data_IF_636922829445
#
_entry.id   IF_636922829445
#
_cell.length_a   1.000
_cell.length_b   1.000
_cell.length_c   1.000
_cell.angle_alpha   90.00
_cell.angle_beta   90.00
_cell.angle_gamma   90.00
#
_symmetry.space_group_name_H-M   'P 1'
#
loop_
_entity.id
_entity.type
_entity.pdbx_description
1 polymer ?
#
# COMPACT_ATOMS: atom_id res chain seq x y z
N UNK A 1 15.99 -28.37 15.31
CA UNK A 1 16.50 -27.35 15.44
C UNK A 1 15.27 -26.70 15.29
N UNK A 2 15.23 -24.75 16.18
CA UNK A 2 13.97 -24.59 16.34
C UNK A 2 14.45 -23.09 15.21
N UNK A 3 14.48 -22.66 14.19
CA UNK A 3 14.10 -21.68 13.35
C UNK A 3 13.41 -20.54 13.95
N UNK A 4 14.11 -19.47 14.37
CA UNK A 4 13.31 -18.68 15.42
C UNK A 4 13.35 -17.73 14.34
N UNK A 5 12.49 -17.48 13.68
CA UNK A 5 12.29 -16.60 12.22
C UNK A 5 11.91 -15.40 13.42
N UNK A 6 12.66 -14.35 13.56
CA UNK A 6 12.33 -13.18 14.42
C UNK A 6 11.69 -11.83 13.41
N UNK A 7 10.55 -11.67 13.22
CA UNK A 7 10.00 -10.31 12.21
C UNK A 7 10.62 -9.08 12.20
N UNK A 8 10.97 -8.41 11.14
CA UNK A 8 11.64 -7.30 11.19
C UNK A 8 10.53 -6.27 12.12
N UNK A 9 10.82 -4.87 12.24
CA UNK A 9 10.45 -3.95 13.15
C UNK A 9 9.56 -3.21 12.23
N UNK A 10 7.81 -3.52 12.90
CA UNK A 10 7.25 -2.50 12.81
C UNK A 10 6.61 -1.25 13.65
N UNK A 11 7.21 -0.21 13.17
CA UNK A 11 7.15 1.51 13.27
C UNK A 11 6.39 2.23 12.47
N UNK A 12 5.07 1.70 12.31
CA UNK A 12 4.05 2.22 10.90
C UNK A 12 4.71 4.09 11.11
N UNK A 13 4.84 4.73 12.25
CA UNK A 13 5.11 6.28 12.54
C UNK A 13 6.54 6.85 11.66
N UNK A 14 7.44 5.33 11.29
CA UNK A 14 8.42 6.15 11.12
C UNK A 14 8.02 5.70 9.31
N UNK A 15 7.18 5.06 8.64
CA UNK A 15 7.01 5.04 7.51
C UNK A 15 5.68 6.08 6.68
N UNK A 16 5.83 6.95 5.64
CA UNK A 16 4.96 8.00 5.27
C UNK A 16 4.63 7.69 3.92
N UNK A 17 3.57 8.61 3.41
CA UNK A 17 3.02 8.35 1.75
C UNK A 17 3.61 9.68 1.53
N UNK A 18 4.67 9.89 0.50
CA UNK A 18 5.78 10.99 0.21
C UNK A 18 4.69 11.51 -1.13
N UNK A 19 3.95 10.86 -1.68
CA UNK A 19 3.20 11.20 -2.94
C UNK A 19 2.29 9.94 -2.89
N UNK A 20 0.53 10.64 -3.59
CA UNK A 20 -0.45 9.61 -3.86
C UNK A 20 -1.21 10.09 -4.75
N UNK A 21 -1.60 9.59 -5.49
CA UNK A 21 -2.76 9.99 -6.94
C UNK A 21 -3.58 8.56 -7.15
N UNK A 22 -4.89 9.27 -6.96
CA UNK A 22 -6.32 8.21 -7.81
C UNK A 22 -6.92 8.89 -8.91
N UNK A 23 -6.70 7.80 -9.68
CA UNK A 23 -6.96 8.60 -11.19
C UNK A 23 -8.08 7.02 -12.00
N UNK A 24 -8.93 7.52 -12.94
CA UNK A 24 -9.54 6.64 -13.43
C UNK A 24 -8.87 5.26 -14.54
N UNK A 25 -8.39 4.50 -14.57
CA UNK A 25 -8.11 4.09 -15.99
C UNK A 25 -8.52 4.62 -17.22
N UNK A 26 -8.07 4.94 -18.21
CA UNK A 26 -8.24 5.51 -19.37
C UNK A 26 -9.01 4.60 -20.34
N UNK A 27 -8.63 3.20 -20.26
CA UNK A 27 -8.83 2.11 -20.81
C UNK A 27 -10.11 1.09 -20.21
N UNK A 28 -10.69 1.14 -18.94
CA UNK A 28 -11.35 0.72 -18.03
C UNK A 28 -12.13 1.25 -17.30
N UNK A 29 -13.61 2.01 -17.61
CA UNK A 29 -14.56 2.68 -17.41
C UNK A 29 -14.91 2.25 -16.10
N UNK A 30 -14.41 1.12 -15.02
CA UNK A 30 -15.03 0.28 -13.82
C UNK A 30 -13.90 0.61 -13.15
N UNK A 31 -12.40 1.26 -13.28
CA UNK A 31 -11.11 0.87 -13.01
C UNK A 31 -10.46 2.11 -12.01
N UNK A 32 -10.01 1.95 -11.02
CA UNK A 32 -9.33 2.85 -10.37
C UNK A 32 -7.41 2.67 -10.19
N UNK A 33 -6.93 3.11 -10.57
CA UNK A 33 -5.40 3.14 -10.29
C UNK A 33 -4.61 4.07 -9.00
N UNK A 34 -4.57 3.65 -8.10
CA UNK A 34 -3.92 4.55 -7.24
C UNK A 34 -2.35 4.14 -7.41
N UNK A 35 -1.28 5.03 -7.53
CA UNK A 35 -0.26 5.02 -7.63
C UNK A 35 0.05 6.10 -6.33
N UNK A 36 1.44 5.28 -5.59
CA UNK A 36 1.67 5.72 -4.19
C UNK A 36 3.21 5.77 -4.10
N UNK A 37 4.30 6.90 -3.54
CA UNK A 37 5.55 6.57 -3.01
C UNK A 37 5.53 6.46 -1.49
N UNK A 38 5.56 5.79 -0.79
CA UNK A 38 6.09 4.89 0.35
C UNK A 38 7.81 5.43 1.29
N UNK A 39 7.80 6.15 1.64
CA UNK A 39 9.15 6.33 2.71
C UNK A 39 9.55 4.79 3.55
N UNK A 40 10.21 4.86 4.10
CA UNK A 40 10.88 4.45 5.15
C UNK A 40 11.42 5.48 5.79
N UNK A 41 11.28 6.20 6.66
CA UNK A 41 12.06 6.88 7.24
C UNK A 41 12.91 6.71 8.95
N UNK A 42 13.00 5.29 8.84
CA UNK A 42 13.92 4.22 9.93
C UNK A 42 15.26 4.45 9.18
N UNK A 43 16.17 4.64 10.32
CA UNK A 43 17.47 4.25 9.66
C UNK A 43 17.96 2.67 10.11
N UNK A 44 16.97 1.67 9.64
CA UNK A 44 16.54 0.33 9.64
C UNK A 44 15.71 -0.10 8.78
N UNK A 45 15.84 -0.87 8.54
CA UNK A 45 15.29 -2.52 7.41
C UNK A 45 13.55 -2.05 8.50
N UNK A 46 12.38 -2.04 7.82
CA UNK A 46 11.40 -2.30 8.70
C UNK A 46 10.28 -3.60 7.86
N UNK A 47 9.32 -4.10 8.19
CA UNK A 47 8.56 -5.08 7.65
C UNK A 47 7.42 -4.28 6.97
N UNK A 48 6.75 -4.82 5.99
CA UNK A 48 6.28 -4.23 5.04
C UNK A 48 4.70 -3.80 5.60
N UNK A 49 4.33 -2.67 5.69
CA UNK A 49 3.30 -2.10 5.92
C UNK A 49 1.92 -3.04 5.41
N UNK A 50 1.03 -2.75 6.05
CA UNK A 50 -0.41 -3.20 5.42
C UNK A 50 -1.00 -1.63 5.29
N UNK A 51 -1.55 -1.55 4.42
CA UNK A 51 -2.27 -0.06 3.35
C UNK A 51 -3.38 0.00 3.62
N UNK A 52 -4.26 0.33 4.64
CA UNK A 52 -5.74 1.48 4.36
C UNK A 52 -5.95 1.88 3.11
N UNK A 53 -6.87 2.10 2.47
CA UNK A 53 -7.49 3.14 1.37
C UNK A 53 -8.74 3.46 1.98
N UNK A 54 -9.49 4.49 2.30
CA UNK A 54 -10.54 4.59 2.42
C UNK A 54 -10.81 6.00 1.37
N UNK A 55 -11.86 5.78 0.44
CA UNK A 55 -12.58 5.99 -0.49
C UNK A 55 -13.97 6.81 0.22
N UNK A 56 -14.02 8.71 -0.42
CA UNK A 56 -14.91 9.23 0.62
C UNK A 56 -15.73 9.76 -0.66
N UNK A 57 -16.97 10.02 -0.58
CA UNK A 57 -17.51 11.34 -1.45
C UNK A 57 -17.24 12.49 -1.34
N UNK A 58 -18.46 13.60 -2.12
CA UNK A 58 -18.29 14.48 -2.39
C UNK A 58 -18.10 15.45 -1.10
N UNK A 59 -18.90 14.65 -0.15
CA UNK A 59 -19.28 15.26 1.24
C UNK A 59 -18.03 14.44 2.64
N UNK A 60 -16.73 13.93 1.92
CA UNK A 60 -16.31 13.84 2.77
C UNK A 60 -16.48 12.23 3.53
N UNK A 61 -17.18 11.50 3.28
CA UNK A 61 -18.32 10.46 3.73
C UNK A 61 -17.31 9.34 3.32
N UNK A 62 -16.97 8.25 4.22
CA UNK A 62 -16.55 7.02 3.85
C UNK A 62 -17.34 6.25 2.80
N UNK A 63 -17.02 5.94 1.64
CA UNK A 63 -18.33 5.20 0.67
C UNK A 63 -17.41 3.56 0.61
N UNK A 64 -15.90 3.22 0.67
CA UNK A 64 -15.44 2.13 1.18
C UNK A 64 -14.17 2.17 1.85
N UNK A 65 -13.87 1.62 2.40
CA UNK A 65 -12.49 1.03 3.38
C UNK A 65 -11.87 -0.09 2.78
N UNK A 66 -10.73 -0.73 2.28
CA UNK A 66 -9.95 -1.38 1.63
C UNK A 66 -8.74 -1.88 2.33
N UNK A 67 -8.01 -3.12 2.95
CA UNK A 67 -7.15 -3.17 3.49
C UNK A 67 -6.18 -4.21 2.59
N UNK A 68 -4.89 -3.45 1.98
CA UNK A 68 -4.04 -3.84 1.67
C UNK A 68 -3.04 -4.93 2.23
N UNK A 69 -2.65 -5.82 1.83
CA UNK A 69 -1.46 -6.79 2.45
C UNK A 69 -0.62 -6.86 1.57
N UNK A 70 0.53 -6.79 1.93
CA UNK A 70 1.82 -6.60 1.39
C UNK A 70 2.02 -7.80 0.43
N UNK A 71 1.79 -8.36 0.09
CA UNK A 71 1.37 -9.92 -1.28
C UNK A 71 0.58 -9.13 -2.01
N UNK A 72 -0.41 -7.78 -1.67
CA UNK A 72 -1.63 -7.71 -2.66
C UNK A 72 -0.58 -6.27 -3.60
N UNK A 73 0.54 -5.81 -2.95
CA UNK A 73 1.46 -4.30 -3.76
C UNK A 73 2.48 -4.56 -3.94
N UNK A 74 3.05 -5.63 -3.37
CA UNK A 74 4.35 -5.58 -3.63
C UNK A 74 4.62 -6.49 -5.23
N UNK A 75 5.66 -6.31 -5.84
CA UNK A 75 6.07 -6.63 -6.99
C UNK A 75 6.18 -8.20 -6.85
N UNK A 76 6.19 -8.85 -7.82
CA UNK A 76 5.98 -10.64 -7.46
C UNK A 76 7.59 -10.80 -7.37
N UNK A 77 8.48 -10.20 -7.78
CA UNK A 77 10.10 -10.61 -7.62
C UNK A 77 10.46 -9.86 -6.22
N UNK A 78 9.58 -8.89 -5.61
CA UNK A 78 10.35 -8.72 -4.40
C UNK A 78 10.26 -9.14 -3.22
N UNK A 79 12.13 -9.42 -2.54
CA UNK A 79 12.60 -10.24 -1.31
C UNK A 79 11.80 -9.65 -0.34
N UNK A 80 10.62 -10.30 0.07
CA UNK A 80 9.67 -10.01 1.58
C UNK A 80 10.33 -9.84 2.57
N UNK A 81 11.37 -10.95 2.84
CA UNK A 81 11.90 -11.26 4.02
C UNK A 81 13.09 -9.89 4.08
N UNK A 82 13.55 -9.45 2.72
CA UNK A 82 15.01 -8.12 2.87
C UNK A 82 14.22 -6.92 3.73
N UNK A 83 12.74 -7.14 3.86
CA UNK A 83 12.14 -5.86 3.99
C UNK A 83 11.80 -4.57 2.75
N UNK A 84 11.24 -3.18 4.14
CA UNK A 84 11.40 -2.27 3.37
C UNK A 84 12.55 -1.26 4.06
N UNK A 85 13.79 -1.58 3.11
CA UNK A 85 14.86 -0.96 3.65
C UNK A 85 15.08 0.36 4.13
N UNK A 86 16.09 0.73 4.85
CA UNK A 86 16.36 1.87 5.73
C UNK A 86 16.48 2.96 5.02
N UNK A 87 15.76 4.20 5.04
CA UNK A 87 15.47 5.57 4.31
C UNK A 87 15.52 5.35 2.98
N UNK A 88 14.76 4.08 2.51
CA UNK A 88 14.02 3.53 1.26
C UNK A 88 13.22 4.36 0.96
N UNK A 89 12.96 4.54 -0.43
CA UNK A 89 11.54 4.71 -1.00
C UNK A 89 10.81 3.51 -1.92
N UNK A 90 9.70 3.52 -1.92
CA UNK A 90 8.93 2.37 -2.79
C UNK A 90 7.62 3.01 -3.16
N UNK A 91 7.53 2.45 -4.47
CA UNK A 91 6.12 2.86 -5.31
C UNK A 91 4.88 1.45 -4.97
N UNK A 92 4.04 1.70 -5.39
CA UNK A 92 2.63 1.60 -4.64
C UNK A 92 2.06 1.31 -5.99
N UNK A 93 1.56 0.42 -6.85
CA UNK A 93 0.62 0.47 -8.02
C UNK A 93 -0.70 -0.69 -7.85
N UNK A 94 -1.57 0.20 -7.47
CA UNK A 94 -2.82 -0.72 -7.28
C UNK A 94 -3.97 -0.26 -8.15
N UNK A 95 -4.76 -1.46 -8.86
CA UNK A 95 -5.96 -1.10 -9.72
C UNK A 95 -6.92 -1.80 -8.43
N UNK A 96 -8.07 -0.59 -8.57
CA UNK A 96 -9.33 -1.50 -8.08
C UNK A 96 -10.48 -1.46 -8.79
N UNK A 97 -11.04 -2.11 -8.76
CA UNK A 97 -12.94 -2.73 -9.38
C UNK A 97 -13.69 -1.54 -8.83
N UNK A 98 -14.09 -0.46 -9.35
CA UNK A 98 -15.40 0.05 -9.21
C UNK A 98 -16.60 -0.27 -8.53
N UNK A 99 -16.45 -1.49 -9.64
CA UNK A 99 -17.62 -2.32 -8.81
C UNK A 99 -18.14 -3.06 -7.32
N UNK A 100 -16.52 -3.00 -6.99
CA UNK A 100 -16.79 -3.97 -6.13
C UNK A 100 -16.38 -2.98 -4.53
N UNK A 101 -16.61 -1.46 -5.07
CA UNK A 101 -16.32 -0.13 -4.08
C UNK A 101 -17.74 0.23 -4.31
N UNK A 102 -18.97 -0.84 -4.65
CA UNK A 102 -20.35 -0.02 -4.07
C UNK A 102 -20.82 1.15 -5.01
N UNK A 103 -20.34 1.73 -5.70
CA UNK A 103 -20.86 2.96 -6.28
C UNK A 103 -22.35 2.53 -7.50
N UNK A 104 -23.11 2.29 -6.96
CA UNK A 104 -24.61 2.07 -7.28
C UNK A 104 -24.93 3.39 -7.16
#
# INVERSE_FOLDING_TARGET
MLECDIPLPRKPELVSIEASDLHPDPQRKNLLVLVATLKNRAPFAQDYPHLELTLTDVRDQPVLRKVFTPAEYLAQETEVRAGFAANGDMAVNLWLDATDIGAS
#
